data_IF_164517207390
#
_entry.id   IF_164517207390
#
_cell.length_a   1.000
_cell.length_b   1.000
_cell.length_c   1.000
_cell.angle_alpha   90.00
_cell.angle_beta   90.00
_cell.angle_gamma   90.00
#
_symmetry.space_group_name_H-M   'P 1'
#
loop_
_entity.id
_entity.type
_entity.pdbx_description
1 polymer ?
#
# COMPACT_ATOMS: atom_id res chain seq x y z
N UNK A 1 77.69 6.30 -12.26
CA UNK A 1 77.19 5.85 -11.30
C UNK A 1 76.09 6.71 -11.06
N UNK A 2 75.38 7.91 -12.10
CA UNK A 2 73.56 8.36 -11.98
C UNK A 2 72.31 7.48 -12.75
N UNK A 3 72.85 6.08 -13.27
CA UNK A 3 71.86 5.36 -13.58
C UNK A 3 71.29 4.19 -12.32
N UNK A 4 72.63 3.62 -11.82
CA UNK A 4 71.99 2.86 -10.63
C UNK A 4 71.43 3.19 -9.58
N UNK A 5 71.59 4.87 -9.22
CA UNK A 5 70.40 5.80 -8.18
C UNK A 5 69.29 5.76 -8.82
N UNK A 6 68.77 5.93 -10.24
CA UNK A 6 67.17 6.02 -10.56
C UNK A 6 66.34 4.14 -10.17
N UNK A 7 68.09 3.15 -10.52
CA UNK A 7 66.89 2.29 -10.23
C UNK A 7 66.62 1.54 -9.31
N UNK A 8 67.82 2.16 -7.98
CA UNK A 8 67.66 1.89 -6.59
C UNK A 8 65.98 2.74 -6.42
N UNK A 9 66.19 4.17 -6.23
CA UNK A 9 64.34 4.83 -6.17
C UNK A 9 63.14 4.48 -7.19
N UNK A 10 63.30 3.51 -8.28
CA UNK A 10 62.16 2.94 -8.66
C UNK A 10 61.75 1.70 -7.61
N UNK A 11 62.70 0.82 -7.81
CA UNK A 11 62.66 -0.98 -6.53
C UNK A 11 61.95 -0.32 -5.27
N UNK A 12 62.27 1.40 -4.44
CA UNK A 12 61.79 1.75 -3.12
C UNK A 12 60.27 2.10 -3.73
N UNK A 13 59.90 2.39 -4.17
CA UNK A 13 58.87 3.46 -4.80
C UNK A 13 58.11 2.39 -5.25
N UNK A 14 58.17 1.32 -5.31
CA UNK A 14 57.35 -0.24 -5.84
C UNK A 14 57.24 -0.71 -4.83
N UNK A 15 57.96 -1.08 -3.77
CA UNK A 15 58.02 -1.64 -2.23
C UNK A 15 57.23 -0.94 -1.44
N UNK A 16 57.41 0.52 -1.08
CA UNK A 16 56.87 1.41 -0.48
C UNK A 16 55.23 1.51 -1.22
N UNK A 17 55.05 1.12 -2.28
CA UNK A 17 53.28 1.64 -2.69
C UNK A 17 52.92 0.23 -2.09
N UNK A 18 53.31 -0.99 -2.62
CA UNK A 18 53.05 -2.50 -2.34
C UNK A 18 52.32 -2.39 -0.44
N UNK A 19 53.80 -1.94 -0.09
CA UNK A 19 53.17 -2.07 1.45
C UNK A 19 52.10 -0.95 2.28
N UNK A 20 52.20 0.38 1.35
CA UNK A 20 50.91 1.29 1.61
C UNK A 20 49.86 0.93 1.13
N UNK A 21 49.39 -0.02 0.12
CA UNK A 21 47.95 -0.79 -0.20
C UNK A 21 47.32 -2.00 0.73
N UNK A 22 48.47 -2.24 1.19
CA UNK A 22 48.21 -3.33 2.28
C UNK A 22 47.70 -3.03 3.31
N UNK A 23 48.36 -1.58 3.85
CA UNK A 23 47.85 -1.10 5.62
C UNK A 23 46.64 -0.92 5.17
N UNK A 24 46.53 -0.01 4.05
CA UNK A 24 44.63 0.45 3.83
C UNK A 24 43.77 -0.46 2.95
N UNK A 25 44.03 -1.82 3.89
CA UNK A 25 43.13 -2.92 3.83
C UNK A 25 42.03 -1.74 4.77
N UNK A 26 40.73 -0.90 4.41
CA UNK A 26 40.12 -0.56 4.86
C UNK A 26 38.70 -1.62 5.51
N UNK A 27 39.14 -1.66 6.55
CA UNK A 27 38.34 -2.46 7.89
C UNK A 27 36.97 -1.49 7.72
N UNK A 28 36.13 -2.66 6.71
CA UNK A 28 34.62 -2.16 6.65
C UNK A 28 34.29 -2.92 7.63
N UNK A 29 33.63 -2.07 8.78
CA UNK A 29 33.13 -2.47 9.93
C UNK A 29 32.18 -3.54 8.93
N UNK A 30 32.68 -4.69 9.45
CA UNK A 30 31.71 -5.91 9.08
C UNK A 30 30.55 -5.75 10.25
N UNK A 31 29.68 -4.98 10.37
CA UNK A 31 28.22 -5.39 11.41
C UNK A 31 28.09 -7.33 11.66
N UNK A 32 28.78 -7.39 12.37
CA UNK A 32 28.74 -8.77 13.03
C UNK A 32 27.50 -9.31 12.27
N UNK A 33 28.00 -10.64 11.72
CA UNK A 33 26.20 -10.96 10.90
C UNK A 33 25.23 -10.97 12.15
N UNK A 34 24.10 -10.36 12.35
CA UNK A 34 23.08 -10.58 13.42
C UNK A 34 23.42 -12.30 13.65
N UNK A 35 23.40 -12.91 14.94
CA UNK A 35 22.97 -14.56 14.39
C UNK A 35 22.32 -14.92 14.60
N UNK A 36 21.65 -14.91 13.35
CA UNK A 36 20.44 -15.59 12.71
C UNK A 36 20.08 -16.70 13.75
N UNK A 37 18.90 -16.50 14.68
CA UNK A 37 18.44 -17.73 15.78
C UNK A 37 17.76 -18.77 15.15
N UNK A 38 18.94 -19.88 13.96
CA UNK A 38 18.87 -21.06 13.67
C UNK A 38 17.74 -21.68 13.71
N UNK A 39 17.64 -22.27 15.40
CA UNK A 39 17.05 -23.10 15.86
C UNK A 39 15.42 -22.22 15.80
N UNK A 40 15.48 -21.31 15.67
CA UNK A 40 14.17 -20.67 15.89
C UNK A 40 13.65 -20.63 14.97
N UNK A 41 14.27 -20.71 13.78
CA UNK A 41 13.54 -20.45 12.50
C UNK A 41 13.98 -21.59 11.89
N UNK A 42 14.56 -22.86 12.15
CA UNK A 42 14.20 -24.08 11.88
C UNK A 42 12.64 -24.32 12.50
N UNK A 43 12.46 -24.24 13.88
CA UNK A 43 11.05 -24.35 14.64
C UNK A 43 9.55 -23.70 13.81
N UNK A 44 10.32 -22.18 13.05
CA UNK A 44 9.01 -21.35 12.14
C UNK A 44 9.04 -22.47 10.79
N UNK A 45 10.06 -23.09 10.59
CA UNK A 45 10.04 -24.31 9.07
C UNK A 45 9.38 -24.92 8.96
N UNK A 46 9.17 -25.94 10.13
CA UNK A 46 8.89 -27.23 10.52
C UNK A 46 7.05 -26.65 10.74
N UNK A 47 6.54 -25.71 11.75
CA UNK A 47 5.41 -25.31 11.29
C UNK A 47 4.85 -24.98 10.16
N UNK A 48 5.45 -24.22 9.58
CA UNK A 48 5.23 -23.74 7.48
C UNK A 48 4.94 -25.37 7.59
N UNK A 49 5.82 -26.14 7.21
CA UNK A 49 5.57 -27.30 6.83
C UNK A 49 4.78 -28.71 7.20
N UNK A 50 4.04 -28.63 8.76
CA UNK A 50 2.97 -28.94 9.20
C UNK A 50 1.74 -28.36 8.45
N UNK A 51 1.50 -26.58 8.45
CA UNK A 51 0.44 -26.49 8.05
C UNK A 51 -0.02 -26.64 6.93
N UNK A 52 1.42 -27.10 5.76
CA UNK A 52 1.28 -27.11 4.62
C UNK A 52 0.87 -28.50 3.98
N UNK A 53 0.94 -29.12 5.07
CA UNK A 53 0.76 -30.80 5.09
C UNK A 53 -0.34 -31.73 5.73
N UNK A 54 -0.87 -30.65 6.34
CA UNK A 54 -2.29 -30.66 7.45
C UNK A 54 -3.34 -30.55 7.68
N UNK A 55 -3.35 -28.89 7.46
CA UNK A 55 -4.08 -28.21 6.93
C UNK A 55 -5.43 -28.43 6.06
N UNK A 56 -6.72 -28.43 6.55
CA UNK A 56 -7.56 -28.65 6.13
C UNK A 56 -7.75 -28.19 4.13
N UNK A 57 -7.66 -27.12 4.18
CA UNK A 57 -7.25 -26.46 2.63
C UNK A 57 -6.02 -26.10 2.02
N UNK A 58 -5.94 -26.38 1.19
CA UNK A 58 -4.78 -25.53 0.40
C UNK A 58 -4.57 -23.99 1.02
N UNK A 59 -3.40 -23.87 1.30
CA UNK A 59 -2.98 -22.75 1.78
C UNK A 59 -1.88 -22.00 0.82
N UNK A 60 -1.69 -20.95 0.24
CA UNK A 60 -0.96 -20.17 -0.32
C UNK A 60 -0.04 -20.06 0.35
N UNK A 61 1.66 -20.34 -0.30
CA UNK A 61 2.88 -19.86 0.40
C UNK A 61 3.09 -18.36 0.69
N UNK A 62 2.81 -17.45 -0.08
CA UNK A 62 2.58 -15.85 -0.39
C UNK A 62 2.17 -15.61 0.94
N UNK A 63 0.65 -16.02 1.13
CA UNK A 63 -0.33 -15.76 1.99
C UNK A 63 0.40 -16.18 3.71
N UNK A 64 0.97 -17.88 4.02
CA UNK A 64 1.30 -17.59 5.42
C UNK A 64 2.99 -16.86 5.73
N UNK A 65 3.45 -16.81 4.41
CA UNK A 65 4.78 -15.97 4.42
C UNK A 65 4.42 -14.10 4.96
N UNK A 66 3.16 -13.99 4.08
CA UNK A 66 2.82 -12.54 4.29
C UNK A 66 2.09 -12.56 5.95
N UNK A 67 1.31 -13.56 6.37
CA UNK A 67 0.70 -13.82 7.74
C UNK A 67 1.69 -13.47 8.70
N UNK A 68 3.24 -14.53 8.61
CA UNK A 68 4.20 -14.54 9.19
C UNK A 68 4.70 -12.93 9.60
N UNK A 69 5.14 -12.47 8.90
CA UNK A 69 5.74 -11.56 8.72
C UNK A 69 4.86 -10.42 9.43
N UNK A 70 3.34 -9.96 9.31
CA UNK A 70 2.63 -9.50 9.96
C UNK A 70 2.57 -9.76 11.16
N UNK A 71 2.51 -10.79 11.76
CA UNK A 71 2.67 -11.26 12.58
C UNK A 71 3.55 -11.04 13.69
N UNK A 72 5.29 -11.44 13.38
CA UNK A 72 6.33 -10.65 13.68
C UNK A 72 6.21 -9.02 14.10
N UNK A 73 5.60 -7.94 13.22
CA UNK A 73 5.34 -6.62 12.97
C UNK A 73 4.51 -6.21 14.30
N UNK A 74 3.22 -6.97 14.35
CA UNK A 74 2.30 -6.60 15.20
C UNK A 74 2.57 -6.71 16.64
N UNK A 75 3.83 -7.90 16.63
CA UNK A 75 4.07 -8.17 18.15
C UNK A 75 4.97 -7.19 19.01
N UNK A 76 5.09 -6.00 17.34
CA UNK A 76 6.41 -5.14 18.43
C UNK A 76 5.58 -4.15 19.12
N UNK A 77 4.98 -3.28 18.36
CA UNK A 77 3.83 -2.39 19.25
C UNK A 77 2.54 -2.01 18.19
N UNK A 78 1.96 -1.03 18.44
CA UNK A 78 0.16 -0.96 17.23
C UNK A 78 0.54 -0.09 16.24
N UNK A 79 1.91 0.46 16.13
CA UNK A 79 1.83 1.27 15.05
C UNK A 79 2.99 0.62 13.87
N UNK A 80 3.33 -0.41 14.17
CA UNK A 80 4.80 -1.07 13.21
C UNK A 80 3.29 -2.37 12.65
N UNK A 81 3.42 -1.81 11.09
CA UNK A 81 2.41 -2.68 10.44
C UNK A 81 3.51 -3.49 9.05
N UNK A 82 3.52 -4.52 8.67
CA UNK A 82 3.80 -5.09 7.24
C UNK A 82 2.66 -4.37 5.84
N UNK A 83 3.32 -3.33 5.30
CA UNK A 83 2.35 -3.37 4.08
C UNK A 83 2.92 -4.53 2.78
N UNK A 84 2.21 -4.62 1.93
CA UNK A 84 2.83 -5.10 0.88
C UNK A 84 2.96 -4.28 -0.06
N UNK A 85 2.97 -4.85 -1.39
CA UNK A 85 3.22 -3.92 -2.69
C UNK A 85 1.70 -3.03 -2.67
N UNK A 86 1.11 -3.42 -2.68
CA UNK A 86 -0.21 -3.09 -2.74
C UNK A 86 -0.95 -2.46 -1.52
N UNK A 87 -0.69 -2.44 -0.12
CA UNK A 87 -1.20 -1.46 0.43
C UNK A 87 0.33 -0.56 0.94
N UNK A 88 1.43 -0.36 0.47
CA UNK A 88 2.35 0.45 0.22
C UNK A 88 2.24 1.57 -0.82
N UNK A 89 1.78 0.91 -2.22
CA UNK A 89 0.86 1.92 -2.95
C UNK A 89 -0.47 2.80 -2.81
N UNK A 90 -1.20 1.70 -1.93
CA UNK A 90 -2.32 2.92 -1.15
C UNK A 90 -2.02 3.52 -0.13
N UNK A 91 -0.98 3.74 0.34
CA UNK A 91 -0.22 4.57 1.86
C UNK A 91 -0.01 5.48 0.86
N UNK A 92 0.85 5.45 -0.24
CA UNK A 92 1.57 6.66 -1.13
C UNK A 92 0.29 7.23 -1.84
N UNK A 93 -0.29 6.61 -2.14
CA UNK A 93 -1.82 7.35 -3.24
C UNK A 93 -2.36 8.27 -1.97
N UNK A 94 -2.47 7.45 -0.61
CA UNK A 94 -3.05 8.15 0.25
C UNK A 94 -2.27 9.80 0.99
N UNK A 95 -1.09 9.65 0.85
CA UNK A 95 -0.42 10.49 1.77
C UNK A 95 -0.43 11.74 0.28
N UNK A 96 -0.15 11.36 -0.93
CA UNK A 96 -0.73 12.11 -1.67
C UNK A 96 -1.48 13.05 -2.04
N UNK A 97 -2.90 12.35 -1.87
CA UNK A 97 -3.98 12.75 -1.67
C UNK A 97 -4.51 12.41 -3.17
N UNK A 98 -4.06 11.12 -4.08
CA UNK A 98 -4.37 11.02 -4.95
C UNK A 98 -5.07 9.45 -5.06
N UNK A 99 -5.43 8.92 -5.84
CA UNK A 99 -6.00 7.71 -5.84
C UNK A 99 -6.80 7.42 -7.39
N UNK A 100 -6.72 6.19 -8.23
CA UNK A 100 -7.42 5.68 -9.04
C UNK A 100 -8.60 5.08 -8.44
N UNK A 101 -9.94 5.43 -9.24
CA UNK A 101 -11.44 4.88 -8.17
C UNK A 101 -12.25 5.99 -8.81
N UNK A 102 -13.14 5.43 -7.90
CA UNK A 102 -14.61 6.14 -8.70
C UNK A 102 -14.73 7.60 -7.55
N UNK A 103 -14.11 7.38 -6.36
CA UNK A 103 -14.46 8.76 -5.80
C UNK A 103 -15.93 8.86 -4.64
N UNK A 104 -15.86 7.82 -4.23
CA UNK A 104 -16.92 7.17 -3.17
C UNK A 104 -16.46 6.97 -1.75
N UNK A 105 -17.18 7.50 -1.10
CA UNK A 105 -17.10 7.10 0.59
C UNK A 105 -17.76 6.13 0.53
N UNK A 106 -17.21 4.79 1.58
CA UNK A 106 -18.23 4.04 1.56
C UNK A 106 -18.13 3.18 2.97
N UNK A 107 -19.37 2.64 3.05
CA UNK A 107 -18.93 2.14 4.80
C UNK A 107 -20.42 0.83 4.57
N UNK A 108 -20.19 -0.40 5.60
CA UNK A 108 -21.08 -1.02 5.98
C UNK A 108 -22.21 -0.72 6.27
N UNK A 109 -23.69 -1.20 5.91
CA UNK A 109 -25.13 -1.14 6.91
C UNK A 109 -25.68 -2.58 6.56
N UNK A 110 -25.74 -3.43 7.32
CA UNK A 110 -26.84 -4.70 7.31
C UNK A 110 -25.60 -5.74 6.51
N UNK A 111 -24.44 -5.57 6.65
CA UNK A 111 -23.41 -6.91 5.50
C UNK A 111 -23.65 -6.18 3.97
N UNK A 112 -24.13 -5.45 3.67
CA UNK A 112 -23.86 -4.76 2.54
C UNK A 112 -22.82 -3.43 2.19
N UNK A 113 -22.08 -3.06 1.69
CA UNK A 113 -21.73 -2.44 1.01
C UNK A 113 -22.56 -0.95 0.69
N UNK A 114 -22.55 0.54 1.71
CA UNK A 114 -23.58 1.02 1.39
C UNK A 114 -22.38 2.66 1.34
N UNK A 115 -22.88 3.73 0.20
CA UNK A 115 -22.29 4.85 -0.16
C UNK A 115 -22.95 5.68 0.93
N UNK A 116 -21.40 6.28 1.60
CA UNK A 116 -21.79 7.39 2.83
C UNK A 116 -22.39 8.82 1.56
N UNK A 117 -20.85 8.88 1.09
CA UNK A 117 -21.90 10.10 0.25
C UNK A 117 -20.61 9.75 -1.36
N UNK A 118 -21.42 10.27 -2.19
CA UNK A 118 -20.08 10.44 -3.64
C UNK A 118 -19.03 11.94 -3.09
N UNK A 119 -18.17 11.69 -3.51
CA UNK A 119 -16.83 13.28 -3.70
C UNK A 119 -17.40 13.83 -4.62
N UNK A 120 -17.51 15.51 -4.69
CA UNK A 120 -17.91 16.42 -5.50
C UNK A 120 -16.58 15.97 -7.09
N UNK A 121 -17.22 16.16 -8.45
CA UNK A 121 -16.76 16.42 -8.78
C UNK A 121 -15.48 15.10 -9.44
N UNK A 122 -16.19 13.69 -8.78
CA UNK A 122 -15.93 12.71 -9.74
C UNK A 122 -16.81 11.51 -10.11
N UNK A 123 -16.40 10.92 -10.46
CA UNK A 123 -16.94 10.14 -11.62
C UNK A 123 -18.51 9.37 -10.83
N UNK A 124 -18.04 9.20 -9.54
CA UNK A 124 -19.09 8.44 -8.99
C UNK A 124 -20.32 9.58 -9.15
N UNK A 125 -20.08 10.98 -8.69
CA UNK A 125 -20.80 11.95 -8.48
C UNK A 125 -21.76 12.50 -10.26
N UNK A 126 -20.64 12.52 -11.03
CA UNK A 126 -21.44 12.79 -12.36
C UNK A 126 -22.15 11.46 -12.70
N UNK A 127 -21.78 10.62 -12.51
CA UNK A 127 -22.85 8.99 -12.96
C UNK A 127 -24.01 9.12 -12.12
N UNK A 128 -24.62 10.06 -10.79
CA UNK A 128 -25.14 9.71 -10.06
C UNK A 128 -25.78 9.02 -9.09
N UNK A 129 -24.61 8.31 -8.48
CA UNK A 129 -24.62 7.63 -7.36
C UNK A 129 -24.89 8.46 -6.29
N UNK A 130 -25.63 8.43 -5.37
CA UNK A 130 -26.21 9.08 -4.34
C UNK A 130 -25.94 8.48 -3.01
N UNK A 131 -25.80 9.24 -1.71
CA UNK A 131 -25.89 9.60 -0.40
C UNK A 131 -27.26 8.00 0.12
N UNK A 132 -26.56 6.79 0.61
CA UNK A 132 -28.04 5.78 0.61
C UNK A 132 -27.98 4.89 0.74
N UNK A 133 -27.17 5.13 -1.16
CA UNK A 133 -27.46 3.86 -2.20
C UNK A 133 -26.89 2.25 -1.52
N UNK A 134 -26.85 1.43 -1.37
CA UNK A 134 -26.82 0.10 -1.08
C UNK A 134 -25.91 -1.05 -2.33
N UNK A 135 -24.89 -0.47 -2.31
CA UNK A 135 -23.86 -1.58 -3.62
C UNK A 135 -24.34 -3.20 -3.19
N UNK A 136 -24.62 -3.40 -4.14
CA UNK A 136 -24.92 -4.96 -4.16
C UNK A 136 -24.45 -5.95 -4.87
N UNK A 137 -23.58 -5.31 -6.21
CA UNK A 137 -22.59 -6.19 -7.30
C UNK A 137 -21.41 -4.89 -7.33
N UNK A 138 -20.53 -5.85 -7.36
CA UNK A 138 -18.95 -5.03 -8.36
C UNK A 138 -18.74 -5.59 -9.14
N UNK A 139 -18.96 -5.60 -10.80
CA UNK A 139 -18.60 -6.07 -11.33
C UNK A 139 -20.03 -7.47 -11.91
N UNK A 140 -19.61 -8.78 -12.41
CA UNK A 140 -20.31 -9.93 -11.49
C UNK A 140 -19.97 -10.18 -10.18
N UNK A 141 -19.40 -9.90 -9.47
CA UNK A 141 -19.13 -9.80 -7.57
C UNK A 141 -20.61 -9.42 -6.97
N UNK A 142 -20.99 -10.43 -6.37
CA UNK A 142 -22.04 -9.97 -5.48
C UNK A 142 -21.51 -9.11 -3.93
N UNK A 143 -21.73 -8.49 -3.48
CA UNK A 143 -21.06 -7.55 -2.11
C UNK A 143 -21.80 -8.01 -0.96
N UNK A 144 -22.52 -8.66 -0.87
CA UNK A 144 -23.43 -9.72 0.59
C UNK A 144 -22.40 -10.23 1.10
N UNK A 145 -21.85 -9.76 2.24
CA UNK A 145 -21.01 -10.90 3.13
C UNK A 145 -19.21 -10.15 2.64
N UNK A 146 -19.07 -9.45 1.87
CA UNK A 146 -17.42 -9.15 1.56
C UNK A 146 -17.16 -7.69 2.79
N UNK A 147 -16.04 -8.25 2.92
CA UNK A 147 -15.85 -7.18 3.74
C UNK A 147 -15.31 -5.69 3.33
N UNK A 148 -15.40 -5.08 3.56
CA UNK A 148 -15.48 -3.43 3.32
C UNK A 148 -14.25 -3.35 2.64
N UNK A 149 -12.74 -3.82 3.05
CA UNK A 149 -11.66 -3.86 2.34
C UNK A 149 -11.71 -3.92 1.31
N UNK A 150 -12.45 -5.26 0.94
CA UNK A 150 -12.05 -5.82 -0.31
C UNK A 150 -13.11 -5.37 -1.26
N UNK A 151 -14.05 -4.54 -0.92
CA UNK A 151 -15.36 -3.89 -1.81
C UNK A 151 -14.29 -2.36 -2.58
N UNK A 152 -13.77 -2.20 -0.97
CA UNK A 152 -12.65 -0.83 -1.81
C UNK A 152 -11.54 -1.13 -2.52
N UNK A 153 -11.30 -2.78 -2.67
CA UNK A 153 -9.82 -2.89 -3.74
C UNK A 153 -10.73 -3.17 -5.18
N UNK A 154 -11.90 -3.55 -5.11
CA UNK A 154 -12.74 -4.08 -6.20
C UNK A 154 -12.82 -2.71 -7.07
N UNK A 155 -13.47 -1.45 -6.38
CA UNK A 155 -13.65 -0.16 -6.69
C UNK A 155 -12.63 0.40 -7.04
N UNK A 156 -11.41 0.09 -6.52
CA UNK A 156 -10.08 0.85 -6.65
C UNK A 156 -9.72 0.28 -8.23
N UNK A 157 -8.41 1.04 -8.89
CA UNK A 157 -8.03 0.67 -10.27
C UNK A 157 -7.31 1.61 -10.93
N UNK A 158 -7.01 1.16 -12.19
CA UNK A 158 -6.06 1.99 -12.94
C UNK A 158 -7.24 3.14 -13.43
N UNK A 159 -7.05 4.21 -13.63
CA UNK A 159 -7.73 5.16 -14.32
C UNK A 159 -8.51 4.42 -15.93
N UNK A 160 -9.19 5.46 -16.56
CA UNK A 160 -9.77 4.81 -17.60
C UNK A 160 -10.17 3.39 -17.82
N UNK A 161 -10.05 2.87 -17.10
CA UNK A 161 -10.39 1.56 -16.65
C UNK A 161 -12.35 1.61 -16.02
N UNK A 162 -13.35 1.19 -16.96
CA UNK A 162 -14.60 1.07 -16.36
C UNK A 162 -14.90 -0.40 -15.62
N UNK A 163 -16.18 0.14 -14.71
CA UNK A 163 -16.36 -0.67 -13.80
C UNK A 163 -18.08 -0.81 -13.72
N UNK A 164 -18.65 -1.41 -13.29
CA UNK A 164 -19.87 -1.52 -13.23
C UNK A 164 -20.64 -1.70 -12.03
N UNK A 165 -21.55 -1.12 -11.28
CA UNK A 165 -21.37 -0.78 -9.90
C UNK A 165 -23.19 -1.21 -9.95
N UNK A 166 -24.11 -2.19 -9.50
CA UNK A 166 -25.55 -2.64 -9.10
C UNK A 166 -25.70 -2.17 -8.32
N UNK A 167 -26.81 -0.97 -7.50
CA UNK A 167 -27.17 -0.22 -6.27
C UNK A 167 -28.81 -0.66 -6.27
N UNK A 168 -29.01 -0.75 -5.18
CA UNK A 168 -30.68 -0.38 -4.25
C UNK A 168 -30.51 0.96 -3.72
N UNK A 169 -31.60 1.68 -4.20
CA UNK A 169 -31.52 3.02 -3.85
C UNK A 169 -33.41 3.19 -3.03
N UNK A 170 -33.18 3.73 -2.37
CA UNK A 170 -34.72 3.50 -1.56
C UNK A 170 -35.40 4.47 -1.96
N UNK A 171 -36.46 4.34 -2.17
CA UNK A 171 -37.77 4.87 -3.16
C UNK A 171 -37.76 3.97 -4.40
N UNK A 172 -36.69 3.44 -4.85
CA UNK A 172 -36.70 2.64 -6.45
C UNK A 172 -37.14 1.16 -6.51
N UNK A 173 -38.08 0.93 -7.47
CA UNK A 173 -38.42 -0.53 -7.63
C UNK A 173 -37.56 -1.63 -8.45
N UNK A 174 -36.38 -1.64 -8.93
CA UNK A 174 -35.36 -2.37 -9.49
C UNK A 174 -33.78 -1.38 -9.14
N UNK A 175 -32.88 -2.31 -8.88
CA UNK A 175 -31.45 -1.82 -8.98
C UNK A 175 -30.85 -1.16 -10.03
N UNK A 176 -30.10 -0.41 -10.20
CA UNK A 176 -29.88 0.88 -10.75
C UNK A 176 -28.56 0.02 -11.04
N UNK A 177 -28.04 -0.07 -12.58
CA UNK A 177 -27.07 -0.05 -12.99
C UNK A 177 -25.71 0.81 -13.64
N UNK A 178 -24.77 1.19 -12.78
CA UNK A 178 -23.84 2.66 -13.08
C UNK A 178 -22.65 1.93 -14.00
N UNK A 179 -22.37 1.86 -15.05
CA UNK A 179 -21.27 2.47 -15.37
C UNK A 179 -20.26 3.00 -15.26
N UNK A 180 -19.20 2.97 -14.93
CA UNK A 180 -18.17 4.10 -14.03
C UNK A 180 -16.97 3.98 -14.81
N UNK A 181 -16.41 5.48 -15.31
CA UNK A 181 -15.12 5.14 -15.64
C UNK A 181 -13.54 5.62 -14.40
N UNK A 182 -13.52 4.99 -14.09
CA UNK A 182 -12.57 5.21 -13.22
C UNK A 182 -11.75 6.46 -13.28
N UNK A 183 -11.15 7.36 -12.42
CA UNK A 183 -10.05 8.61 -12.49
C UNK A 183 -9.45 8.37 -11.56
N UNK A 184 -8.66 9.47 -11.58
CA UNK A 184 -7.70 9.87 -10.52
C UNK A 184 -8.70 10.59 -9.48
N UNK A 185 -8.51 10.32 -8.29
CA UNK A 185 -9.65 10.89 -7.53
C UNK A 185 -8.61 11.98 -6.60
N UNK A 186 -8.63 13.26 -6.87
CA UNK A 186 -8.23 13.86 -6.16
C UNK A 186 -8.82 14.42 -5.06
N UNK A 187 -8.78 14.36 -3.50
CA UNK A 187 -9.37 14.70 -2.26
C UNK A 187 -8.75 16.16 -2.40
N UNK A 188 -9.80 16.99 -2.12
CA UNK A 188 -9.32 18.89 -1.48
C UNK A 188 -9.15 18.74 0.14
N UNK A 189 -8.25 18.62 0.29
CA UNK A 189 -7.94 18.79 2.03
C UNK A 189 -8.81 20.08 2.10
N UNK A 190 -8.34 21.05 1.88
CA UNK A 190 -8.85 22.60 2.15
C UNK A 190 -10.00 22.78 1.04
N UNK A 191 -10.73 23.46 1.60
CA UNK A 191 -12.17 24.19 1.17
C UNK A 191 -12.38 25.23 1.44
N UNK A 192 -12.59 26.77 0.61
CA UNK A 192 -13.42 27.98 1.46
C UNK A 192 -13.92 28.42 0.16
N UNK A 193 -14.84 29.61 1.19
CA UNK A 193 -15.86 29.99 0.73
C UNK A 193 -16.28 31.05 1.54
N UNK A 194 -16.82 31.86 0.81
CA UNK A 194 -16.97 33.62 1.21
C UNK A 194 -18.25 33.42 2.04
N UNK A 195 -18.90 33.60 3.37
CA UNK A 195 -20.62 33.40 3.96
C UNK A 195 -20.74 34.93 3.80
N UNK A 196 -21.58 35.15 2.68
CA UNK A 196 -22.41 36.97 2.76
C UNK A 196 -20.95 37.76 2.69
N UNK A 197 -20.33 37.71 1.54
CA UNK A 197 -19.54 38.73 0.81
C UNK A 197 -18.34 39.28 1.80
N UNK A 198 -18.50 39.04 3.49
CA UNK A 198 -17.70 39.58 4.51
C UNK A 198 -17.13 38.53 5.40
N UNK A 199 -17.46 37.13 5.85
CA UNK A 199 -16.75 36.20 5.98
C UNK A 199 -15.85 34.73 5.27
N UNK A 200 -14.60 34.79 5.71
CA UNK A 200 -14.15 33.39 5.10
C UNK A 200 -14.43 32.48 5.67
N UNK A 201 -15.42 31.29 4.88
CA UNK A 201 -14.89 30.30 5.59
C UNK A 201 -14.13 28.96 4.96
N UNK A 202 -13.22 28.41 6.06
CA UNK A 202 -11.97 27.46 5.85
C UNK A 202 -12.47 26.25 6.01
N UNK A 203 -12.43 25.26 5.38
CA UNK A 203 -12.52 23.92 6.32
C UNK A 203 -11.13 23.26 5.99
N UNK A 204 -10.25 22.34 6.67
CA UNK A 204 -9.64 21.28 6.55
C UNK A 204 -10.46 20.51 7.02
N UNK A 205 -9.79 19.19 6.34
CA UNK A 205 -10.67 18.07 6.16
C UNK A 205 -9.18 16.91 6.93
N UNK A 206 -8.27 17.26 5.90
CA UNK A 206 -7.01 16.43 6.31
C UNK A 206 -5.63 17.20 5.60
N UNK A 207 -4.48 16.75 6.68
CA UNK A 207 -3.10 17.22 6.24
C UNK A 207 -2.57 15.73 4.74
N UNK A 208 -1.92 16.89 4.22
CA UNK A 208 -1.50 15.89 2.91
C UNK A 208 -0.08 16.58 2.28
N UNK A 209 0.80 16.02 1.76
CA UNK A 209 2.21 16.59 0.99
C UNK A 209 1.52 17.47 -0.05
#
# INVERSE_FOLDING_TARGET
MKKIQSISFLFIGLHGGFFVSFALSVSADRTEPSNLPIEDLKKFANVYGAIKANYVEDVNDSKLIKGAVSGMLSGLDPHSTYLDEDAFKDLQAGTQGQFGGLGIEVGTQDGLIKVVSPIENTPAARAGIQAGDLIIKIDSKATKGMNLGDAVKLMRGKPKKTIKLTVVRDGTPAPIIFTITRDIIQVQSVRSKLIDDEIGFVRISQFQE
#
